data_IF_244511466121
#
_entry.id   IF_244511466121
#
_cell.length_a   1.000
_cell.length_b   1.000
_cell.length_c   1.000
_cell.angle_alpha   90.00
_cell.angle_beta   90.00
_cell.angle_gamma   90.00
#
_symmetry.space_group_name_H-M   'P 1'
#
loop_
_entity.id
_entity.type
_entity.pdbx_description
1 polymer ?
#
# COMPACT_ATOMS: atom_id res chain seq x y z
N UNK A 1 30.84 8.95 7.46
CA UNK A 1 29.38 9.20 6.89
C UNK A 1 28.46 8.67 7.26
N UNK A 2 27.64 9.06 8.34
CA UNK A 2 26.42 8.61 8.76
C UNK A 2 25.84 7.97 7.57
N UNK A 3 25.09 6.34 7.30
CA UNK A 3 24.27 5.93 6.96
C UNK A 3 22.86 6.82 6.62
N UNK A 4 22.44 7.56 5.72
CA UNK A 4 21.03 7.80 5.38
C UNK A 4 19.66 6.95 5.65
N UNK A 5 18.78 7.02 6.59
CA UNK A 5 18.01 5.92 7.14
C UNK A 5 16.58 6.40 6.06
N UNK A 6 15.76 6.09 5.57
CA UNK A 6 14.46 5.88 5.58
C UNK A 6 13.40 6.95 6.58
N UNK A 7 13.99 6.63 7.79
CA UNK A 7 13.17 8.27 8.47
C UNK A 7 13.86 9.61 8.74
N UNK A 8 15.36 9.42 8.02
CA UNK A 8 16.02 10.76 8.08
C UNK A 8 15.73 10.94 6.73
N UNK A 9 15.22 10.56 5.98
CA UNK A 9 14.86 11.26 4.07
C UNK A 9 13.13 11.58 4.63
N UNK A 10 12.44 10.86 5.01
CA UNK A 10 11.21 11.26 5.84
C UNK A 10 10.87 12.30 6.53
N UNK A 11 11.57 12.39 8.00
CA UNK A 11 12.01 13.71 8.07
C UNK A 11 12.67 15.01 7.76
N UNK A 12 13.46 14.85 6.19
CA UNK A 12 13.60 16.07 5.58
C UNK A 12 12.91 16.16 4.74
N UNK A 13 12.37 15.79 4.40
CA UNK A 13 11.37 15.74 3.25
C UNK A 13 9.94 16.81 3.95
N UNK A 14 9.79 16.16 4.88
CA UNK A 14 8.63 16.96 5.80
C UNK A 14 9.21 18.27 6.25
N UNK A 15 10.04 18.81 6.94
CA UNK A 15 10.73 19.65 6.81
C UNK A 15 10.83 20.38 5.62
N UNK A 16 11.15 20.31 4.86
CA UNK A 16 11.22 20.98 3.65
C UNK A 16 10.22 21.23 3.02
N UNK A 17 8.89 20.52 3.02
CA UNK A 17 7.43 20.56 2.92
C UNK A 17 7.00 21.84 3.82
N UNK A 18 7.36 21.66 5.17
CA UNK A 18 6.79 22.71 5.99
C UNK A 18 7.57 24.19 5.71
N UNK A 19 9.07 24.08 5.24
CA UNK A 19 9.42 25.21 5.09
C UNK A 19 9.25 25.71 4.17
N UNK A 20 9.17 25.65 2.98
CA UNK A 20 8.57 26.02 1.79
C UNK A 20 6.57 26.04 1.57
N UNK A 21 6.30 25.64 2.69
CA UNK A 21 4.28 25.86 3.09
C UNK A 21 4.20 25.48 1.92
N UNK A 22 4.38 24.38 1.19
CA UNK A 22 3.56 23.27 0.55
C UNK A 22 2.34 22.19 1.24
N UNK A 23 1.04 21.95 1.24
CA UNK A 23 0.04 21.64 1.25
C UNK A 23 0.52 20.24 2.46
N UNK A 24 0.21 20.32 3.56
CA UNK A 24 0.50 19.70 4.52
C UNK A 24 -0.89 19.05 5.07
N UNK A 25 -2.44 19.33 4.72
CA UNK A 25 -3.49 18.98 4.95
C UNK A 25 -4.24 17.92 4.21
N UNK A 26 -4.18 18.34 3.16
CA UNK A 26 -5.15 17.51 1.63
C UNK A 26 -4.49 16.30 1.20
N UNK A 27 -4.34 15.60 1.89
CA UNK A 27 -4.35 13.73 1.87
C UNK A 27 -4.31 13.24 0.15
N UNK A 28 -5.53 14.18 -0.55
CA UNK A 28 -6.02 13.58 -1.93
C UNK A 28 -5.53 14.21 -2.85
N UNK A 29 -4.93 15.22 -2.38
CA UNK A 29 -4.02 16.04 -3.59
C UNK A 29 -2.69 15.89 -3.51
N UNK A 30 -2.08 15.27 -2.66
CA UNK A 30 -0.75 14.81 -1.97
C UNK A 30 -0.77 13.33 -3.15
N UNK A 31 -2.04 12.35 -2.56
CA UNK A 31 -1.74 11.19 -3.44
C UNK A 31 -1.93 11.40 -5.14
N UNK A 32 -2.45 12.73 -5.75
CA UNK A 32 -2.67 13.18 -7.17
C UNK A 32 -1.26 13.61 -7.60
N UNK A 33 -0.20 14.18 -7.19
CA UNK A 33 0.87 14.54 -6.78
C UNK A 33 2.08 13.32 -7.00
N UNK A 34 1.51 12.74 -6.30
CA UNK A 34 2.54 11.29 -6.06
C UNK A 34 2.05 10.39 -7.79
N UNK A 35 0.81 10.25 -7.99
CA UNK A 35 0.45 9.71 -9.58
C UNK A 35 1.54 10.38 -10.61
N UNK A 36 1.42 12.37 -10.54
CA UNK A 36 1.90 12.54 -11.50
C UNK A 36 3.48 12.06 -11.62
N UNK A 37 4.45 12.02 -10.55
CA UNK A 37 5.56 11.84 -10.33
C UNK A 37 5.91 10.58 -10.89
N UNK A 38 4.72 9.34 -10.93
CA UNK A 38 4.65 7.73 -11.58
C UNK A 38 4.58 8.30 -13.08
N UNK A 39 3.95 8.80 -13.42
CA UNK A 39 3.59 9.21 -15.17
C UNK A 39 4.83 9.82 -15.55
N UNK A 40 5.25 10.81 -14.98
CA UNK A 40 6.57 11.30 -15.32
C UNK A 40 7.82 10.17 -15.13
N UNK A 41 8.29 9.16 -14.35
CA UNK A 41 8.78 8.37 -14.59
C UNK A 41 8.71 7.53 -15.55
N UNK A 42 7.58 7.22 -15.95
CA UNK A 42 6.73 6.19 -17.21
C UNK A 42 7.41 6.78 -18.21
N UNK A 43 7.33 8.17 -18.68
CA UNK A 43 7.25 8.85 -19.59
C UNK A 43 9.16 8.91 -20.10
N UNK A 44 10.01 8.77 -18.48
CA UNK A 44 11.40 8.90 -18.59
C UNK A 44 11.95 7.45 -19.30
N UNK A 45 11.15 6.32 -18.75
CA UNK A 45 11.68 5.31 -18.93
C UNK A 45 11.25 4.85 -20.47
N UNK A 46 10.31 5.35 -20.79
CA UNK A 46 9.86 4.61 -22.50
C UNK A 46 10.05 5.84 -23.29
N UNK A 47 10.86 6.96 -22.51
CA UNK A 47 11.55 7.83 -23.97
C UNK A 47 12.85 7.28 -23.94
N UNK A 48 13.66 6.50 -23.38
CA UNK A 48 14.95 6.17 -22.84
C UNK A 48 15.78 7.20 -22.29
N UNK A 49 15.35 7.74 -21.26
CA UNK A 49 15.95 9.17 -20.88
C UNK A 49 16.15 8.38 -19.49
N UNK A 50 17.76 8.09 -19.22
CA UNK A 50 18.05 7.14 -17.99
C UNK A 50 18.45 8.48 -16.41
N UNK A 51 18.86 9.42 -16.54
CA UNK A 51 18.78 10.45 -16.10
C UNK A 51 17.34 11.13 -15.13
N UNK A 52 16.74 11.26 -15.95
CA UNK A 52 15.50 11.67 -15.97
C UNK A 52 14.86 10.68 -15.29
N UNK A 53 14.52 9.36 -15.61
CA UNK A 53 14.19 8.47 -14.96
C UNK A 53 14.75 8.68 -13.17
N UNK A 54 15.82 8.35 -12.98
CA UNK A 54 16.61 7.93 -11.77
C UNK A 54 15.56 9.51 -10.82
N UNK A 55 15.73 10.63 -11.63
CA UNK A 55 15.28 11.56 -10.76
C UNK A 55 14.23 11.77 -10.30
N UNK A 56 13.16 11.23 -11.21
CA UNK A 56 12.14 11.32 -11.09
C UNK A 56 11.53 9.61 -10.19
N UNK A 57 12.39 8.57 -9.94
CA UNK A 57 12.08 7.94 -9.18
C UNK A 57 12.84 8.46 -7.54
N UNK A 58 13.48 9.51 -7.18
CA UNK A 58 13.46 9.85 -6.32
C UNK A 58 12.67 10.94 -6.14
N UNK A 59 11.59 12.05 -6.77
CA UNK A 59 10.54 12.53 -6.64
C UNK A 59 8.97 11.91 -5.95
N UNK A 60 9.38 10.23 -7.09
CA UNK A 60 8.31 9.16 -6.53
C UNK A 60 8.31 8.76 -4.43
N UNK A 61 9.99 9.03 -4.43
CA UNK A 61 10.45 8.65 -3.03
C UNK A 61 9.72 9.60 -2.04
N UNK A 62 10.23 10.58 -2.39
CA UNK A 62 10.17 11.88 -1.65
C UNK A 62 8.65 12.42 -1.10
N UNK A 63 7.27 11.73 -2.45
CA UNK A 63 6.44 12.08 -2.15
C UNK A 63 5.71 11.20 -1.77
N UNK A 64 6.09 9.92 -1.73
CA UNK A 64 5.83 8.45 -0.74
C UNK A 64 6.14 9.10 1.08
N UNK A 65 7.66 9.34 1.33
CA UNK A 65 7.83 9.76 2.67
C UNK A 65 7.28 10.59 3.19
N UNK A 66 6.99 11.61 2.28
CA UNK A 66 6.34 13.08 2.55
C UNK A 66 4.57 12.55 3.06
N UNK A 67 4.35 12.38 2.22
CA UNK A 67 2.61 10.94 2.43
C UNK A 67 2.63 10.31 4.01
N UNK A 68 3.78 9.57 3.89
CA UNK A 68 3.98 8.63 5.15
C UNK A 68 3.89 8.92 6.78
N UNK A 69 4.99 11.23 6.57
CA UNK A 69 4.39 11.63 7.38
C UNK A 69 3.55 12.30 7.77
N UNK A 70 2.80 12.97 6.37
CA UNK A 70 1.61 13.52 6.80
C UNK A 70 0.23 12.59 7.13
N UNK A 71 0.58 11.19 7.15
CA UNK A 71 -0.54 10.19 7.26
C UNK A 71 -0.39 9.59 8.87
N UNK A 72 1.01 9.71 9.49
CA UNK A 72 1.21 9.45 10.58
C UNK A 72 2.17 7.89 10.83
N UNK A 73 2.62 7.78 9.48
CA UNK A 73 3.18 6.07 9.18
C UNK A 73 4.86 6.27 9.46
N UNK A 74 5.09 5.69 10.23
CA UNK A 74 6.61 4.94 10.47
C UNK A 74 7.03 4.21 9.25
N UNK A 75 7.51 4.95 8.32
CA UNK A 75 7.32 4.13 6.57
C UNK A 75 8.64 3.16 6.59
N UNK A 76 9.59 3.47 7.69
CA UNK A 76 11.02 2.73 7.46
C UNK A 76 10.72 0.85 8.53
N UNK A 77 9.48 1.63 9.50
CA UNK A 77 9.19 0.26 9.95
C UNK A 77 7.94 -0.55 9.09
N UNK A 78 7.54 0.22 8.64
CA UNK A 78 6.38 -0.23 7.82
C UNK A 78 6.85 -1.15 6.66
N UNK A 79 8.10 -0.67 5.90
CA UNK A 79 9.01 -1.50 5.08
C UNK A 79 9.42 -2.58 5.19
N UNK A 80 10.07 -2.37 6.68
CA UNK A 80 10.63 -3.55 7.24
C UNK A 80 9.90 -5.12 8.05
N UNK A 81 8.61 -4.34 8.09
CA UNK A 81 8.02 -5.89 8.44
C UNK A 81 7.20 -6.09 7.68
N UNK A 82 7.07 -4.98 5.88
CA UNK A 82 6.53 -6.08 4.81
C UNK A 82 7.74 -6.56 4.51
N UNK A 83 8.95 -6.17 3.82
CA UNK A 83 10.21 -6.90 3.78
C UNK A 83 9.93 -8.72 4.89
N UNK A 84 9.60 -8.32 5.65
CA UNK A 84 10.24 -9.97 6.55
C UNK A 84 8.82 -10.70 6.50
N UNK A 85 7.72 -9.92 5.92
CA UNK A 85 6.54 -10.88 5.67
C UNK A 85 7.01 -11.49 4.10
N UNK A 86 7.45 -10.72 3.21
CA UNK A 86 7.53 -10.92 1.51
C UNK A 86 8.70 -11.93 1.71
N UNK A 87 9.70 -11.85 2.54
CA UNK A 87 10.59 -13.61 2.63
C UNK A 87 9.71 -14.76 2.42
N UNK A 88 8.77 -15.17 3.36
CA UNK A 88 8.31 -16.53 3.78
C UNK A 88 6.94 -16.06 2.93
N UNK A 89 6.94 -15.55 1.94
CA UNK A 89 5.78 -15.64 0.62
C UNK A 89 6.11 -16.64 -0.36
N UNK A 90 5.01 -17.53 -0.35
CA UNK A 90 4.85 -18.77 -1.57
C UNK A 90 4.30 -17.90 -2.67
N UNK A 91 4.36 -18.00 -3.90
CA UNK A 91 3.72 -17.63 -5.08
C UNK A 91 3.34 -18.76 -6.18
N UNK A 92 1.89 -18.48 -6.83
CA UNK A 92 2.09 -19.57 -7.68
C UNK A 92 1.74 -19.22 -9.01
N UNK A 93 1.40 -19.77 -10.07
CA UNK A 93 1.72 -18.92 -11.29
C UNK A 93 -0.18 -19.35 -11.61
N UNK A 94 -0.71 -18.22 -11.89
CA UNK A 94 -1.92 -18.15 -12.45
C UNK A 94 -2.05 -18.21 -14.35
N UNK A 95 -2.33 -19.21 -14.31
CA UNK A 95 -2.11 -19.53 -16.20
C UNK A 95 -3.66 -18.67 -16.48
N UNK A 96 -4.85 -17.66 -16.01
CA UNK A 96 -5.64 -17.28 -16.65
C UNK A 96 -5.60 -15.54 -16.38
N UNK A 97 -4.21 -15.20 -15.33
CA UNK A 97 -4.01 -13.41 -15.90
C UNK A 97 -2.15 -13.71 -15.79
N UNK A 98 -1.93 -14.79 -16.39
CA UNK A 98 -0.28 -14.70 -16.52
C UNK A 98 0.50 -13.99 -15.86
N UNK A 99 0.39 -13.62 -14.36
CA UNK A 99 0.78 -13.86 -13.34
C UNK A 99 1.12 -14.65 -12.04
N UNK A 100 2.47 -14.33 -11.36
CA UNK A 100 2.70 -15.14 -10.09
C UNK A 100 1.27 -14.14 -9.09
N UNK A 101 0.38 -15.15 -8.61
CA UNK A 101 -0.48 -14.86 -7.49
C UNK A 101 0.02 -15.31 -6.20
N UNK A 102 -0.28 -14.26 -5.26
CA UNK A 102 0.33 -15.16 -3.94
C UNK A 102 -0.33 -16.68 -3.19
N UNK A 103 0.28 -17.32 -2.68
CA UNK A 103 -0.45 -18.55 -3.15
C UNK A 103 -1.60 -18.44 -1.80
N UNK A 104 -2.41 -18.76 -1.71
CA UNK A 104 -3.29 -18.73 -0.16
C UNK A 104 -3.15 -19.47 1.02
N UNK A 105 -2.76 -19.19 2.16
CA UNK A 105 -2.76 -20.01 3.17
C UNK A 105 -3.94 -21.00 3.43
N UNK A 106 -3.87 -21.94 3.46
CA UNK A 106 -4.71 -23.04 3.77
C UNK A 106 -6.00 -22.80 4.93
N UNK A 107 -7.13 -21.83 5.21
CA UNK A 107 -7.71 -21.72 6.09
C UNK A 107 -8.09 -22.73 6.70
N UNK A 108 -7.38 -23.19 7.40
CA UNK A 108 -8.02 -24.17 8.65
C UNK A 108 -9.22 -23.91 9.12
N UNK A 109 -9.92 -24.09 9.45
CA UNK A 109 -11.57 -23.79 9.95
C UNK A 109 -12.44 -22.84 9.67
N UNK A 110 -12.66 -22.63 8.21
CA UNK A 110 -14.00 -22.44 7.81
C UNK A 110 -14.96 -23.71 6.97
N UNK A 111 -15.78 -24.06 8.31
CA UNK A 111 -16.85 -24.98 8.57
C UNK A 111 -18.13 -24.32 8.45
N UNK A 112 -18.80 -23.26 6.64
CA UNK A 112 -19.51 -23.43 6.28
C UNK A 112 -20.11 -23.49 5.48
N UNK A 113 -20.87 -24.87 5.38
CA UNK A 113 -21.46 -26.09 4.40
C UNK A 113 -21.96 -25.32 3.29
N UNK A 114 -22.12 -23.29 3.09
CA UNK A 114 -22.74 -22.95 1.76
C UNK A 114 -21.35 -22.22 1.43
N UNK A 115 -20.59 -22.54 1.54
CA UNK A 115 -19.30 -21.86 0.88
C UNK A 115 -18.19 -22.69 0.50
N UNK A 116 -18.87 -23.54 -0.55
CA UNK A 116 -18.15 -24.95 -0.87
C UNK A 116 -17.02 -24.66 -1.78
N UNK A 117 -17.48 -23.13 -2.62
CA UNK A 117 -16.79 -22.70 -3.48
C UNK A 117 -15.43 -21.33 -3.00
N UNK A 118 -15.06 -21.36 -1.62
CA UNK A 118 -14.61 -20.50 -1.17
C UNK A 118 -15.25 -18.78 -0.89
N UNK A 119 -14.75 -18.60 0.67
CA UNK A 119 -14.85 -17.10 0.25
C UNK A 119 -13.72 -16.34 -0.22
N UNK A 120 -14.34 -15.40 -1.00
CA UNK A 120 -13.16 -14.83 -1.15
C UNK A 120 -12.73 -13.22 -0.28
N UNK A 121 -12.30 -13.62 0.34
CA UNK A 121 -11.82 -12.67 1.82
C UNK A 121 -10.32 -13.35 1.75
N UNK A 122 -9.34 -12.76 0.91
CA UNK A 122 -8.39 -11.93 0.73
C UNK A 122 -7.53 -11.76 -0.85
N UNK A 123 -8.26 -11.43 -1.83
CA UNK A 123 -8.03 -11.82 -3.23
C UNK A 123 -7.49 -10.31 -3.74
N UNK A 124 -7.23 -9.70 -2.39
CA UNK A 124 -6.65 -8.09 -2.91
C UNK A 124 -5.60 -8.22 -2.66
N UNK A 125 -4.73 -8.11 -3.95
CA UNK A 125 -3.57 -8.01 -4.29
C UNK A 125 -2.83 -6.93 -3.43
N UNK A 126 -2.81 -6.99 -2.03
CA UNK A 126 -2.16 -5.99 -0.94
C UNK A 126 -2.08 -4.71 -1.62
N UNK A 127 -2.85 -3.96 -2.44
CA UNK A 127 -2.88 -2.65 -2.44
C UNK A 127 -4.36 -1.51 -2.33
N UNK A 128 -4.95 -2.60 -1.41
CA UNK A 128 -6.20 -1.23 -0.80
C UNK A 128 -6.50 -2.01 0.95
N UNK A 129 -6.86 -1.73 1.62
CA UNK A 129 -7.04 -1.65 2.96
C UNK A 129 -8.07 -2.59 3.31
N UNK A 130 -8.00 -3.38 4.49
CA UNK A 130 -9.11 -4.55 4.20
C UNK A 130 -10.66 -3.91 4.61
N UNK A 131 -10.23 -2.68 5.01
CA UNK A 131 -11.33 -1.62 5.80
C UNK A 131 -12.26 -0.90 4.25
N UNK A 132 -11.92 -1.01 3.19
CA UNK A 132 -12.10 -0.12 2.23
C UNK A 132 -13.18 -0.87 1.24
N UNK A 133 -13.67 -2.49 1.10
CA UNK A 133 -14.05 -3.30 0.63
C UNK A 133 -14.77 -4.43 1.32
N UNK A 134 -15.05 -4.27 2.82
CA UNK A 134 -14.78 -5.71 3.46
C UNK A 134 -16.46 -6.23 3.07
N UNK A 135 -16.19 -7.76 3.77
CA UNK A 135 -17.37 -9.13 3.84
C UNK A 135 -17.39 -9.73 2.44
N UNK A 136 -16.85 -10.46 2.42
CA UNK A 136 -17.53 -12.08 1.56
C UNK A 136 -19.13 -12.21 2.29
N UNK A 137 -19.80 -11.25 1.19
CA UNK A 137 -21.46 -11.30 1.42
C UNK A 137 -22.58 -12.17 1.70
N UNK A 138 -21.95 -13.81 2.52
CA UNK A 138 -22.67 -14.55 2.81
C UNK A 138 -23.05 -14.47 4.41
N UNK A 139 -24.20 -14.30 4.99
CA UNK A 139 -24.77 -14.16 5.87
C UNK A 139 -24.49 -14.66 7.21
N UNK A 140 -23.51 -15.40 7.37
CA UNK A 140 -22.80 -16.17 8.05
C UNK A 140 -21.94 -15.02 8.82
N UNK A 141 -21.26 -14.57 8.14
CA UNK A 141 -20.28 -13.61 8.65
C UNK A 141 -20.32 -11.93 9.20
N UNK A 142 -21.55 -11.96 8.72
CA UNK A 142 -22.41 -10.71 9.66
C UNK A 142 -22.24 -10.39 10.42
N UNK A 143 -21.44 -9.73 11.31
CA UNK A 143 -21.36 -9.45 12.39
C UNK A 143 -22.27 -8.41 13.09
N UNK A 144 -23.29 -9.23 13.61
CA UNK A 144 -23.83 -8.17 14.64
C UNK A 144 -23.40 -6.90 15.06
N UNK A 145 -24.06 -5.65 14.17
CA UNK A 145 -23.47 -4.20 15.24
C UNK A 145 -24.06 -4.67 16.58
N UNK A 146 -22.87 -4.16 17.49
CA UNK A 146 -23.59 -5.03 18.76
C UNK A 146 -23.87 -3.32 19.55
N UNK A 147 -24.84 -2.98 19.33
CA UNK A 147 -25.73 -1.73 19.84
C UNK A 147 -25.17 -1.58 21.26
N UNK A 148 -24.75 -0.18 21.12
CA UNK A 148 -24.33 0.76 22.31
C UNK A 148 -24.48 1.80 22.15
N UNK A 149 -26.13 2.33 23.12
CA UNK A 149 -26.43 3.45 23.56
C UNK A 149 -27.25 4.54 23.09
N UNK A 150 -28.20 4.50 22.96
CA UNK A 150 -29.01 5.74 23.32
C UNK A 150 -30.44 6.03 23.42
N UNK A 151 -31.08 5.54 24.91
CA UNK A 151 -32.07 6.11 25.40
C UNK A 151 -32.59 5.96 26.89
#
# INVERSE_FOLDING_TARGET
MSELTVRDIQASAWANKLGKSFNTTDVALEFGLLYGEVAEAFTAWRSQQPAALADELADIAIYLVGLAEMTGVDLQTAIAAKLAVNAGRIYRFNPVAGILVKAETPVDGIDCARCDAGCASNNYNGYADPGAFGYCGCSCHRSAKSGGGTR
#
